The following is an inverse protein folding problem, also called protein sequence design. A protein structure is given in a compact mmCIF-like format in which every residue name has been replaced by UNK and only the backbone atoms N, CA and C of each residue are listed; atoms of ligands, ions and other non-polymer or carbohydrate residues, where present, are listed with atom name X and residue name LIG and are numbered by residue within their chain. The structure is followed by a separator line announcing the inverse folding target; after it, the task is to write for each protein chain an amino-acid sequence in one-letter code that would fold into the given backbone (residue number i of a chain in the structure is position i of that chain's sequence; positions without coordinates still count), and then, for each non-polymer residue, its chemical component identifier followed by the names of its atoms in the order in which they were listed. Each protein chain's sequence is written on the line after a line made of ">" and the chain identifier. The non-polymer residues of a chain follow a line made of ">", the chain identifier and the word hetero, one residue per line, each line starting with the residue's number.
data_IF_717354055936
#
_entry.id   IF_717354055936
#
_cell.length_a   1.000
_cell.length_b   1.000
_cell.length_c   1.000
_cell.angle_alpha   90.00
_cell.angle_beta   90.00
_cell.angle_gamma   90.00
#
_symmetry.space_group_name_H-M   'P 1'
#
loop_
_entity.id
_entity.type
_entity.pdbx_description
1 polymer ?
#
# COMPACT_ATOMS: atom_id res chain seq x y z
N UNK A 1 9.66 0.21 -24.62
CA UNK A 1 10.67 0.98 -23.10
C UNK A 1 9.29 0.48 -22.10
N UNK A 2 10.06 0.37 -21.02
CA UNK A 2 8.95 0.55 -19.76
C UNK A 2 8.10 1.23 -19.64
N UNK A 3 7.53 1.74 -18.88
CA UNK A 3 5.82 2.09 -18.92
C UNK A 3 6.64 3.29 -17.58
N UNK A 4 6.78 4.62 -17.56
CA UNK A 4 7.19 5.36 -16.73
C UNK A 4 6.24 6.14 -15.68
N UNK A 5 6.73 6.02 -14.24
CA UNK A 5 5.41 6.99 -13.73
C UNK A 5 5.19 8.35 -13.89
N UNK A 6 4.73 8.59 -13.57
CA UNK A 6 4.43 10.21 -13.43
C UNK A 6 5.61 11.11 -12.46
N UNK A 7 5.94 12.13 -13.51
CA UNK A 7 7.13 13.27 -12.73
C UNK A 7 7.10 13.51 -11.63
N UNK A 8 7.97 13.28 -10.80
CA UNK A 8 8.07 13.65 -9.82
C UNK A 8 7.66 12.11 -8.40
N UNK A 9 7.83 11.32 -8.87
CA UNK A 9 7.67 9.87 -8.44
C UNK A 9 9.03 9.53 -8.28
N UNK A 10 9.16 8.94 -6.68
CA UNK A 10 10.31 8.27 -6.24
C UNK A 10 10.38 7.39 -6.76
N UNK A 11 12.07 6.45 -7.82
CA UNK A 11 12.23 5.98 -8.91
C UNK A 11 13.64 5.13 -7.96
N UNK A 12 13.80 4.21 -8.51
CA UNK A 12 15.15 3.44 -8.35
C UNK A 12 15.03 2.64 -9.80
N UNK A 13 16.32 3.15 -10.78
CA UNK A 13 16.59 2.70 -12.08
C UNK A 13 18.14 2.16 -12.38
N UNK A 14 17.86 0.66 -12.67
CA UNK A 14 18.85 0.61 -12.89
C UNK A 14 19.53 0.71 -14.51
N UNK A 15 20.87 1.42 -14.73
CA UNK A 15 20.83 1.79 -16.45
C UNK A 15 22.51 1.14 -16.21
N UNK A 16 22.26 1.25 -17.66
CA UNK A 16 24.19 0.75 -18.36
C UNK A 16 24.69 2.13 -18.06
N UNK A 17 26.40 1.93 -18.07
CA UNK A 17 26.63 2.44 -18.24
C UNK A 17 27.86 2.59 -19.34
N UNK A 18 28.94 3.83 -19.95
CA UNK A 18 29.39 4.09 -20.97
C UNK A 18 30.11 2.49 -21.35
N UNK A 19 30.09 1.92 -22.59
CA UNK A 19 31.20 1.00 -22.86
C UNK A 19 32.77 0.50 -21.97
N UNK A 20 33.02 -0.66 -21.39
CA UNK A 20 34.26 -0.14 -20.94
C UNK A 20 34.18 0.57 -19.47
N UNK A 21 32.93 0.49 -19.07
CA UNK A 21 32.78 1.15 -17.09
C UNK A 21 32.91 -0.53 -16.79
N UNK A 22 33.71 -0.45 -15.53
CA UNK A 22 33.37 -1.02 -14.19
C UNK A 22 33.24 -1.21 -13.07
N UNK A 23 31.80 -1.04 -12.57
CA UNK A 23 30.70 -2.40 -12.85
C UNK A 23 30.00 -1.63 -14.36
N UNK A 24 29.74 -2.81 -15.16
CA UNK A 24 28.74 -1.90 -16.59
C UNK A 24 27.70 -1.12 -16.15
N UNK A 25 27.13 -1.65 -15.35
CA UNK A 25 25.76 -1.11 -14.29
C UNK A 25 25.84 -0.05 -13.62
N UNK A 26 25.01 0.48 -13.10
CA UNK A 26 24.86 1.29 -11.85
C UNK A 26 23.15 1.78 -11.41
N UNK A 27 23.15 2.23 -10.59
CA UNK A 27 21.56 2.47 -9.65
C UNK A 27 21.59 3.75 -9.52
N UNK A 28 20.28 4.42 -10.27
CA UNK A 28 19.90 6.13 -9.68
C UNK A 28 18.73 5.60 -9.12
N UNK A 29 18.63 6.34 -7.50
CA UNK A 29 17.56 6.51 -6.63
C UNK A 29 17.22 8.10 -6.66
N UNK A 30 15.99 8.36 -7.15
CA UNK A 30 15.66 9.97 -6.37
C UNK A 30 13.78 9.93 -7.06
N UNK A 31 14.09 11.20 -7.41
CA UNK A 31 12.58 11.57 -7.84
C UNK A 31 13.08 12.20 -9.61
N UNK A 32 11.85 11.52 -10.11
CA UNK A 32 12.16 11.42 -11.92
C UNK A 32 11.73 12.97 -12.18
N UNK A 33 12.31 13.27 -13.08
CA UNK A 33 12.65 14.89 -13.22
C UNK A 33 11.98 15.08 -14.87
N UNK A 34 12.09 14.33 -15.39
CA UNK A 34 11.81 13.63 -17.12
C UNK A 34 12.57 12.96 -18.03
N UNK A 35 11.78 12.25 -18.31
CA UNK A 35 11.79 10.92 -19.17
C UNK A 35 12.29 11.03 -20.90
N UNK A 36 11.99 12.23 -21.71
CA UNK A 36 12.54 12.36 -22.90
C UNK A 36 13.14 13.91 -22.97
N UNK A 37 14.28 14.38 -23.41
CA UNK A 37 14.70 13.61 -24.65
C UNK A 37 15.87 12.27 -23.72
N UNK A 38 15.86 12.94 -22.53
CA UNK A 38 16.59 11.71 -21.53
C UNK A 38 15.89 11.42 -20.36
N UNK A 39 16.24 10.47 -19.73
CA UNK A 39 15.84 10.45 -18.24
C UNK A 39 16.07 11.18 -17.19
N UNK A 40 16.00 11.58 -16.48
CA UNK A 40 16.53 12.48 -15.16
C UNK A 40 15.78 12.40 -14.16
N UNK A 41 17.01 11.89 -13.08
CA UNK A 41 16.08 11.48 -12.13
C UNK A 41 17.21 12.38 -10.57
N UNK A 42 16.63 12.99 -10.17
CA UNK A 42 17.21 14.13 -8.73
C UNK A 42 17.57 13.13 -7.42
N UNK A 43 18.50 12.35 -7.54
CA UNK A 43 19.19 11.99 -6.22
C UNK A 43 18.29 12.51 -4.69
N UNK A 44 18.97 11.73 -3.64
CA UNK A 44 18.85 12.59 -2.23
C UNK A 44 19.70 13.76 -2.25
N UNK A 45 20.44 13.69 -3.05
CA UNK A 45 21.73 14.96 -2.48
C UNK A 45 21.14 15.86 -3.36
N UNK A 46 20.35 16.13 -4.22
CA UNK A 46 20.10 17.11 -5.19
C UNK A 46 20.91 17.08 -6.49
N UNK A 47 21.72 16.04 -6.74
CA UNK A 47 22.71 15.63 -7.95
C UNK A 47 21.33 15.21 -8.35
N UNK A 48 21.57 15.42 -10.31
CA UNK A 48 20.67 15.34 -11.15
C UNK A 48 21.65 14.30 -11.78
N UNK A 49 21.28 12.84 -12.01
CA UNK A 49 21.84 11.59 -12.95
C UNK A 49 20.88 11.90 -14.51
N UNK A 50 21.97 11.55 -14.81
CA UNK A 50 20.67 11.61 -16.93
C UNK A 50 21.63 10.26 -17.57
N UNK A 51 20.92 10.15 -17.83
CA UNK A 51 21.18 8.48 -19.20
C UNK A 51 19.93 8.48 -19.62
N UNK A 52 20.30 7.82 -21.54
CA UNK A 52 19.14 7.50 -22.36
C UNK A 52 18.24 6.68 -21.96
N UNK A 53 17.16 6.61 -22.40
CA UNK A 53 15.98 5.63 -22.22
C UNK A 53 16.52 4.45 -22.71
N UNK A 54 17.31 3.72 -23.62
CA UNK A 54 17.88 2.74 -24.00
C UNK A 54 18.41 1.69 -22.87
N UNK A 55 18.93 2.40 -22.08
CA UNK A 55 20.42 2.23 -21.40
C UNK A 55 19.81 2.11 -20.00
N UNK A 56 18.03 1.95 -19.83
CA UNK A 56 17.89 1.44 -18.58
C UNK A 56 17.07 -0.12 -18.87
N UNK A 57 17.95 -0.84 -17.61
CA UNK A 57 17.61 -2.14 -17.72
C UNK A 57 16.29 -2.39 -16.41
N UNK A 58 16.23 -1.58 -15.60
CA UNK A 58 15.23 -1.88 -14.34
C UNK A 58 14.71 -0.63 -13.91
N UNK A 59 13.54 -0.30 -13.82
CA UNK A 59 12.50 0.43 -13.19
C UNK A 59 11.63 0.01 -12.09
N UNK A 60 11.70 0.70 -11.08
CA UNK A 60 11.30 0.45 -9.81
C UNK A 60 11.06 1.61 -9.57
N UNK A 61 9.25 1.91 -9.35
CA UNK A 61 8.50 3.00 -8.35
C UNK A 61 8.92 2.52 -7.09
N UNK A 62 9.27 3.59 -6.52
CA UNK A 62 9.25 3.33 -4.68
C UNK A 62 8.67 4.09 -4.15
N UNK A 63 8.11 4.68 -2.76
CA UNK A 63 7.60 4.98 -2.17
C UNK A 63 8.59 6.62 -1.46
N UNK A 64 7.58 7.22 -1.35
CA UNK A 64 8.44 8.98 -1.64
C UNK A 64 9.54 8.97 -0.20
N UNK A 65 9.17 8.15 0.72
CA UNK A 65 10.16 8.03 2.28
C UNK A 65 10.21 6.61 2.27
N UNK A 66 11.44 6.07 2.65
CA UNK A 66 11.65 4.93 3.32
C UNK A 66 10.40 4.39 4.24
N UNK A 67 9.45 3.16 3.88
CA UNK A 67 8.50 3.01 4.87
C UNK A 67 8.79 2.00 5.65
N UNK A 68 8.70 1.96 7.28
CA UNK A 68 9.48 0.80 8.00
C UNK A 68 8.41 0.03 8.71
N UNK A 69 8.58 -1.78 8.50
CA UNK A 69 7.62 -1.95 8.72
C UNK A 69 6.78 -2.23 9.80
N UNK A 70 7.48 -1.84 10.66
CA UNK A 70 6.40 -0.55 12.33
C UNK A 70 5.30 -0.22 11.51
N UNK A 71 5.64 1.21 10.36
CA UNK A 71 4.89 1.95 9.96
C UNK A 71 3.65 1.23 9.08
N UNK A 72 4.14 0.02 8.50
CA UNK A 72 2.94 -1.16 7.23
C UNK A 72 2.03 -1.80 8.85
N UNK A 73 2.66 -2.42 9.56
CA UNK A 73 1.49 -2.97 10.66
C UNK A 73 0.78 -1.85 11.75
N UNK A 74 1.37 -0.66 11.81
CA UNK A 74 0.39 0.47 12.51
C UNK A 74 -0.69 0.67 11.11
N UNK A 75 -0.44 1.08 10.21
CA UNK A 75 -1.59 1.26 9.13
C UNK A 75 -2.48 0.28 9.21
N UNK A 76 -1.88 -0.70 8.89
CA UNK A 76 -2.71 -2.05 8.58
C UNK A 76 -3.23 -2.45 10.04
N UNK A 77 -3.44 -2.25 11.01
CA UNK A 77 -4.12 -2.39 12.63
C UNK A 77 -5.09 -1.45 12.27
N UNK A 78 -4.62 -0.17 12.05
CA UNK A 78 -5.70 1.10 11.70
C UNK A 78 -6.76 0.83 11.12
N UNK A 79 -6.43 0.28 9.67
CA UNK A 79 -7.04 -0.36 8.30
C UNK A 79 -8.47 -1.11 9.09
N UNK A 80 -7.87 -2.36 9.88
CA UNK A 80 -8.50 -3.57 9.79
C UNK A 80 -9.50 -3.24 11.80
N UNK A 81 -9.20 -2.18 12.23
CA UNK A 81 -10.25 -0.87 13.07
C UNK A 81 -11.10 -0.42 12.93
N UNK A 82 -10.94 0.12 11.66
CA UNK A 82 -11.98 1.69 10.76
C UNK A 82 -12.87 0.43 10.14
N UNK A 83 -12.92 -0.38 9.74
CA UNK A 83 -13.48 -1.71 8.52
C UNK A 83 -13.36 -2.96 9.48
N UNK A 84 -14.11 -3.15 10.58
CA UNK A 84 -14.11 -4.67 11.40
C UNK A 84 -15.14 -5.45 10.71
N UNK A 85 -14.11 -6.47 10.55
CA UNK A 85 -15.10 -7.48 10.53
C UNK A 85 -16.05 -7.97 11.44
N UNK A 86 -17.13 -9.09 11.19
CA UNK A 86 -18.37 -9.81 12.28
C UNK A 86 -17.54 -10.50 12.56
N UNK A 87 -16.52 -11.32 12.48
CA UNK A 87 -16.04 -12.39 13.27
C UNK A 87 -14.22 -12.16 13.16
N UNK A 88 -13.63 -11.81 14.65
CA UNK A 88 -11.96 -11.11 14.46
C UNK A 88 -11.61 -12.92 15.38
N UNK A 89 -10.17 -13.19 15.38
CA UNK A 89 -9.42 -13.75 15.97
C UNK A 89 -7.68 -13.07 16.12
N UNK A 90 -7.30 -13.32 17.00
CA UNK A 90 -6.17 -13.53 17.09
C UNK A 90 -5.62 -14.50 16.91
N UNK A 91 -4.61 -14.92 16.46
CA UNK A 91 -3.79 -16.32 16.44
C UNK A 91 -2.44 -16.03 15.59
N UNK A 92 -1.62 -16.34 17.12
CA UNK A 92 -0.54 -16.57 16.85
C UNK A 92 1.01 -14.80 15.64
N UNK A 93 -0.11 -14.16 16.29
CA UNK A 93 0.17 -12.57 15.93
C UNK A 93 -0.57 -12.12 14.33
N UNK A 94 -1.34 -12.96 13.94
CA UNK A 94 -2.10 -12.70 13.14
C UNK A 94 -3.45 -12.11 13.46
N UNK A 95 -3.81 -11.12 12.57
CA UNK A 95 -5.43 -11.34 12.95
C UNK A 95 -6.48 -11.60 11.86
N UNK A 96 -6.88 -12.57 12.47
CA UNK A 96 -8.37 -13.47 11.54
C UNK A 96 -9.67 -12.63 11.40
N UNK A 97 -10.19 -12.36 10.01
CA UNK A 97 -11.33 -11.77 9.99
C UNK A 97 -11.89 -12.52 9.03
N UNK A 98 -13.30 -12.92 9.15
CA UNK A 98 -14.64 -13.54 8.28
C UNK A 98 -15.99 -12.18 8.40
N UNK A 99 -16.17 -11.69 8.12
CA UNK A 99 -17.43 -10.96 7.24
C UNK A 99 -18.37 -11.72 6.18
N UNK A 100 -19.58 -10.51 6.70
CA UNK A 100 -21.05 -11.06 5.84
C UNK A 100 -20.64 -11.44 4.41
N UNK A 101 -20.23 -10.65 4.12
CA UNK A 101 -19.41 -10.15 2.35
C UNK A 101 -18.35 -10.96 2.06
N UNK A 102 -18.65 -11.83 1.22
CA UNK A 102 -17.21 -13.08 0.51
C UNK A 102 -16.77 -12.38 0.01
N UNK A 103 -17.05 -11.56 -0.93
CA UNK A 103 -16.29 -10.79 -1.78
C UNK A 103 -15.46 -9.22 -1.47
N UNK A 104 -15.70 -9.48 0.07
CA UNK A 104 -14.72 -8.27 0.11
C UNK A 104 -13.59 -8.76 1.63
N UNK A 105 -12.65 -9.33 0.16
CA UNK A 105 -11.12 -9.62 0.74
C UNK A 105 -10.93 -9.05 1.78
N UNK A 106 -10.52 -7.32 2.43
CA UNK A 106 -10.44 -7.02 3.35
C UNK A 106 -11.07 -7.66 4.62
N UNK A 107 -12.24 -7.60 5.12
CA UNK A 107 -12.68 -8.55 6.08
C UNK A 107 -12.89 -9.62 5.75
N UNK A 108 -12.65 -10.60 5.00
CA UNK A 108 -12.47 -11.72 4.61
C UNK A 108 -11.01 -12.57 4.46
N UNK A 109 -9.96 -11.96 5.30
CA UNK A 109 -8.58 -12.56 5.00
C UNK A 109 -7.51 -12.23 6.06
N UNK A 110 -6.95 -13.60 6.79
CA UNK A 110 -6.00 -13.13 7.38
C UNK A 110 -5.09 -12.20 7.61
N UNK A 111 -4.65 -11.23 8.77
CA UNK A 111 -3.30 -10.01 8.38
C UNK A 111 -2.50 -10.28 9.42
N UNK A 112 -0.96 -10.28 8.97
CA UNK A 112 0.03 -10.20 10.17
C UNK A 112 0.11 -8.99 10.70
N UNK A 113 -0.56 -8.87 11.66
CA UNK A 113 -0.42 -7.87 12.50
C UNK A 113 0.56 -7.48 13.55
N UNK A 114 1.02 -8.29 14.25
CA UNK A 114 1.88 -8.38 15.07
C UNK A 114 3.00 -8.57 14.78
N UNK A 115 4.38 -8.63 15.40
CA UNK A 115 5.78 -8.69 15.12
C UNK A 115 5.72 -10.08 15.40
N UNK A 116 5.79 -10.42 16.28
CA UNK A 116 5.44 -12.43 16.33
C UNK A 116 5.04 -13.41 14.75
N UNK A 117 4.09 -12.50 14.21
CA UNK A 117 3.03 -13.22 12.73
C UNK A 117 4.54 -14.03 12.09
N UNK A 118 4.29 -15.49 11.86
CA UNK A 118 5.16 -16.06 11.02
C UNK A 118 4.28 -17.25 10.55
N UNK A 119 5.07 -17.68 9.53
CA UNK A 119 4.22 -18.56 8.29
C UNK A 119 4.14 -20.14 8.92
N UNK A 120 4.29 -20.38 9.97
CA UNK A 120 3.92 -21.50 10.75
C UNK A 120 2.62 -21.56 11.22
N UNK A 121 2.05 -20.53 11.28
CA UNK A 121 0.54 -20.42 11.68
C UNK A 121 -0.45 -20.22 10.35
N UNK A 122 0.10 -20.42 9.43
CA UNK A 122 -0.80 -20.26 7.98
C UNK A 122 -1.80 -21.80 8.40
N UNK A 123 -1.09 -23.24 8.56
CA UNK A 123 -2.10 -24.22 8.44
C UNK A 123 -3.13 -24.37 9.37
N UNK A 124 -3.24 -23.52 11.20
CA UNK A 124 -4.31 -23.08 11.70
C UNK A 124 -5.19 -22.13 11.48
N UNK A 125 -4.13 -21.17 10.73
CA UNK A 125 -5.40 -20.22 9.41
C UNK A 125 -6.12 -20.82 9.07
N UNK A 126 -5.47 -21.73 7.94
CA UNK A 126 -6.34 -22.41 7.26
C UNK A 126 -8.04 -22.97 7.60
N UNK A 127 -7.56 -23.69 8.64
CA UNK A 127 -8.13 -24.69 9.59
C UNK A 127 -9.37 -23.50 10.22
N UNK A 128 -9.09 -22.52 10.73
CA UNK A 128 -9.95 -21.52 11.12
C UNK A 128 -11.33 -20.99 9.59
N UNK A 129 -10.58 -21.00 9.20
CA UNK A 129 -11.73 -20.37 7.50
C UNK A 129 -11.97 -21.07 7.13
N UNK A 130 -12.04 -22.85 6.97
CA UNK A 130 -12.25 -24.11 6.77
C UNK A 130 -13.58 -24.63 7.45
N UNK A 131 -13.16 -24.60 8.73
CA UNK A 131 -14.34 -24.21 10.12
C UNK A 131 -15.51 -24.00 9.67
N UNK A 132 -15.65 -22.65 8.88
CA UNK A 132 -16.68 -21.43 8.90
C UNK A 132 -16.96 -22.02 7.41
N UNK A 133 -16.95 -22.71 6.61
CA UNK A 133 -16.73 -22.80 4.93
C UNK A 133 -16.17 -22.18 4.47
N UNK A 134 -15.46 -21.62 4.36
CA UNK A 134 -15.05 -20.25 3.77
C UNK A 134 -13.05 -20.85 3.01
N UNK A 135 -13.00 -20.56 1.67
CA UNK A 135 -11.79 -20.22 1.46
C UNK A 135 -10.29 -19.88 2.14
N UNK A 136 -10.00 -20.18 2.66
CA UNK A 136 -9.02 -19.47 3.02
C UNK A 136 -7.92 -18.99 2.34
N UNK A 137 -7.92 -17.23 3.44
CA UNK A 137 -6.90 -16.40 2.49
C UNK A 137 -5.94 -15.70 3.75
N UNK A 138 -4.99 -15.06 3.13
CA UNK A 138 -3.97 -14.02 3.99
C UNK A 138 -4.01 -12.91 2.94
N UNK A 139 -3.62 -12.05 3.96
CA UNK A 139 -3.61 -10.58 2.92
C UNK A 139 -2.02 -10.14 3.79
N UNK A 140 -1.17 -10.29 2.96
CA UNK A 140 0.45 -9.68 3.28
C UNK A 140 1.06 -8.79 2.62
N UNK A 141 0.84 -7.41 3.56
CA UNK A 141 1.37 -6.50 3.18
C UNK A 141 3.08 -6.63 2.81
N UNK A 142 3.31 -5.85 2.01
CA UNK A 142 4.91 -6.00 1.42
C UNK A 142 5.87 -5.75 2.49
N UNK A 143 6.76 -6.46 2.59
CA UNK A 143 7.81 -6.56 3.27
C UNK A 143 7.73 -6.88 5.03
N UNK A 144 6.52 -7.41 5.06
CA UNK A 144 6.31 -7.91 6.74
C UNK A 144 6.67 -9.48 6.27
N UNK A 145 6.24 -10.78 5.62
CA UNK A 145 6.49 -12.09 5.35
C UNK A 145 6.90 -11.94 3.80
N UNK A 146 8.17 -12.95 3.43
CA UNK A 146 8.32 -13.39 2.52
C UNK A 146 7.42 -13.89 1.49
N UNK A 147 7.11 -13.66 0.40
CA UNK A 147 6.02 -14.49 -0.39
C UNK A 147 6.93 -15.52 -1.09
N UNK A 148 7.16 -16.52 -1.33
CA UNK A 148 7.71 -17.14 -2.48
C UNK A 148 7.40 -16.90 -4.46
N UNK A 149 8.46 -16.60 -4.83
CA UNK A 149 7.96 -15.87 -6.28
C UNK A 149 7.03 -16.34 -7.29
N UNK A 150 6.82 -18.05 -6.81
CA UNK A 150 5.93 -18.97 -7.82
C UNK A 150 4.82 -18.75 -6.88
N UNK A 151 4.25 -18.07 -5.99
CA UNK A 151 3.09 -17.86 -5.25
C UNK A 151 2.34 -16.37 -6.25
N UNK A 152 1.03 -17.41 -7.48
CA UNK A 152 -0.19 -16.35 -7.19
C UNK A 152 -0.65 -15.35 -6.56
N UNK A 153 -1.01 -14.10 -6.76
CA UNK A 153 -1.55 -13.34 -6.17
C UNK A 153 -2.80 -13.22 -6.97
N UNK A 154 -4.11 -13.34 -5.69
CA UNK A 154 -5.45 -13.59 -6.47
C UNK A 154 -5.76 -11.61 -6.73
N UNK A 155 -5.07 -10.81 -5.88
CA UNK A 155 -5.47 -9.80 -5.88
C UNK A 155 -4.06 -8.83 -5.06
N UNK A 156 -3.73 -7.87 -5.72
CA UNK A 156 -3.11 -6.63 -4.82
C UNK A 156 -3.72 -5.54 -4.80
N UNK A 157 -3.84 -4.63 -4.00
CA UNK A 157 -4.12 -3.10 -3.48
C UNK A 157 -3.15 -2.60 -3.07
N UNK A 158 -3.05 -1.40 -3.71
CA UNK A 158 -2.21 -0.02 -2.98
C UNK A 158 -2.59 0.37 -2.26
N UNK A 159 -2.09 0.58 -1.20
CA UNK A 159 -2.62 1.54 0.33
C UNK A 159 -1.62 2.85 0.05
N UNK A 160 -2.50 3.98 -0.08
CA UNK A 160 -1.84 4.94 -0.58
C UNK A 160 -2.35 5.77 0.67
N UNK A 161 -1.40 7.20 0.95
CA UNK A 161 -1.17 7.81 2.45
C UNK A 161 -0.95 9.60 1.62
N UNK A 162 -1.70 10.63 2.41
CA UNK A 162 -1.33 11.71 2.74
C UNK A 162 -1.26 12.35 3.87
N UNK A 163 -0.34 13.79 3.69
CA UNK A 163 -0.48 14.27 4.66
C UNK A 163 -1.48 15.26 5.23
N UNK A 164 -2.60 15.19 6.15
CA UNK A 164 -3.99 16.47 6.73
C UNK A 164 -2.82 17.88 7.06
N UNK A 165 -3.24 18.63 6.76
CA UNK A 165 -2.35 20.04 6.86
C UNK A 165 -3.13 21.06 7.38
N UNK A 166 -4.19 21.42 6.29
CA UNK A 166 -5.35 21.91 6.52
C UNK A 166 -7.20 21.64 7.36
N UNK A 167 -7.21 22.50 8.19
CA UNK A 167 -8.20 22.31 9.03
C UNK A 167 -9.20 22.92 8.94
N UNK A 168 -9.86 23.91 7.59
CA UNK A 168 -10.35 24.89 7.83
C UNK A 168 -11.62 23.91 7.20
N UNK A 169 -12.30 23.28 7.15
CA UNK A 169 -13.79 22.89 6.76
C UNK A 169 -15.20 22.42 7.72
N UNK A 170 -15.97 23.09 7.32
CA UNK A 170 -17.26 22.03 7.76
C UNK A 170 -17.41 20.93 6.84
N UNK A 171 -18.23 19.90 7.58
CA UNK A 171 -17.90 19.15 6.56
C UNK A 171 -18.59 18.91 5.58
N UNK A 172 -18.61 18.29 4.68
CA UNK A 172 -19.25 18.74 3.23
C UNK A 172 -20.60 18.03 3.22
N UNK A 173 -21.45 19.09 3.00
CA UNK A 173 -23.02 18.21 2.88
C UNK A 173 -23.40 17.59 1.46
N UNK A 174 -22.57 16.98 0.43
CA UNK A 174 -22.03 16.13 -0.32
C UNK A 174 -20.88 15.10 -0.12
N UNK A 175 -20.82 14.70 0.66
CA UNK A 175 -19.87 13.52 0.94
C UNK A 175 -20.45 12.30 1.22
N UNK A 176 -20.52 11.02 1.26
CA UNK A 176 -20.47 10.09 1.98
C UNK A 176 -19.88 9.71 2.71
N UNK A 177 -20.54 9.74 4.16
CA UNK A 177 -19.28 10.51 5.26
C UNK A 177 -19.24 9.04 6.33
N UNK A 178 -20.01 7.78 5.97
CA UNK A 178 -19.77 6.70 5.86
C UNK A 178 -18.34 5.84 5.36
N UNK A 179 -18.35 6.79 4.12
CA UNK A 179 -16.88 6.49 3.61
C UNK A 179 -15.30 6.82 4.19
N UNK A 180 -15.55 7.90 6.15
CA UNK A 180 -14.47 7.93 6.17
C UNK A 180 -14.65 7.53 7.69
N UNK A 181 -13.87 7.32 8.28
CA UNK A 181 -13.03 6.85 9.63
C UNK A 181 -12.15 7.32 9.99
N UNK A 182 -12.15 8.05 11.07
CA UNK A 182 -10.83 8.73 11.90
C UNK A 182 -10.45 7.30 13.03
N UNK A 183 -9.17 7.44 13.02
CA UNK A 183 -9.12 6.05 14.24
C UNK A 183 -7.30 6.72 14.67
N UNK A 184 -7.34 5.43 16.16
CA UNK A 184 -5.91 5.92 16.08
C UNK A 184 -4.85 4.70 15.62
N UNK A 185 -3.56 5.61 15.46
CA UNK A 185 -2.65 3.89 15.26
C UNK A 185 -2.11 3.53 16.73
N UNK A 186 -1.69 2.88 17.05
CA UNK A 186 -1.10 2.39 18.04
C UNK A 186 0.45 3.23 18.55
N UNK A 187 1.31 3.79 17.48
CA UNK A 187 1.81 5.12 17.83
C UNK A 187 1.34 6.27 17.64
N UNK A 188 0.20 6.01 18.05
CA UNK A 188 -0.56 7.88 18.50
C UNK A 188 -1.00 8.67 17.55
N UNK A 189 -0.60 8.07 15.97
CA UNK A 189 -0.41 8.88 14.62
C UNK A 189 -2.13 8.50 14.20
N UNK A 190 -2.96 9.68 14.62
CA UNK A 190 -4.28 9.52 14.37
C UNK A 190 -4.51 9.48 12.87
N UNK A 191 -5.22 8.72 11.86
CA UNK A 191 -5.63 8.65 10.34
C UNK A 191 -7.13 8.78 10.32
N UNK A 192 -7.38 9.10 9.36
CA UNK A 192 -8.37 9.56 8.09
C UNK A 192 -8.56 7.93 7.15
N UNK A 193 -9.12 7.04 7.59
CA UNK A 193 -9.47 6.13 6.41
C UNK A 193 -10.33 6.56 5.35
N UNK A 194 -10.14 5.94 3.84
CA UNK A 194 -11.39 6.64 2.87
C UNK A 194 -11.76 5.41 2.76
N UNK A 195 -13.11 4.53 2.37
CA UNK A 195 -13.15 3.81 1.89
C UNK A 195 -13.13 3.41 0.40
N UNK A 196 -13.20 4.77 -0.69
CA UNK A 196 -13.04 4.67 -1.78
C UNK A 196 -11.90 6.30 -1.58
N UNK A 197 -11.42 6.62 -3.22
CA UNK A 197 -10.50 8.01 -3.04
C UNK A 197 -11.63 9.03 -2.46
N UNK A 198 -11.17 10.14 -1.56
CA UNK A 198 -11.90 11.31 -1.72
C UNK A 198 -12.56 12.23 -2.85
N UNK A 199 -13.69 12.66 -3.14
CA UNK A 199 -13.77 13.08 -4.09
C UNK A 199 -13.78 14.59 -4.61
N UNK A 200 -13.06 15.05 -3.09
CA UNK A 200 -12.43 15.95 -3.10
C UNK A 200 -11.84 16.39 -1.97
N UNK A 201 -11.04 17.75 -2.09
CA UNK A 201 -9.93 17.87 -1.15
C UNK A 201 -10.76 18.42 0.18
N UNK A 202 -11.71 19.12 -0.07
CA UNK A 202 -12.83 19.60 1.37
C UNK A 202 -12.85 18.40 2.37
N UNK A 203 -12.92 16.66 1.84
CA UNK A 203 -13.37 15.73 2.63
C UNK A 203 -11.97 15.43 3.62
N UNK A 204 -11.19 15.96 3.08
CA UNK A 204 -9.25 15.92 3.50
C UNK A 204 -9.42 16.87 4.86
N UNK A 205 -9.48 18.25 4.37
CA UNK A 205 -9.59 19.01 5.46
C UNK A 205 -10.98 18.99 6.73
N UNK A 206 -11.68 18.12 6.02
CA UNK A 206 -12.76 18.24 7.76
C UNK A 206 -12.18 16.99 8.12
N UNK A 207 -11.74 15.80 7.53
CA UNK A 207 -10.97 14.85 8.38
C UNK A 207 -10.01 15.55 9.16
N UNK A 208 -8.97 16.08 9.14
CA UNK A 208 -7.67 17.26 9.48
C UNK A 208 -8.67 18.00 11.08
N UNK A 209 -9.71 18.86 10.47
CA UNK A 209 -10.38 19.12 11.85
C UNK A 209 -11.30 18.40 12.57
N UNK A 210 -11.07 16.42 12.69
CA UNK A 210 -11.74 15.64 13.50
C UNK A 210 -10.32 15.56 14.03
N UNK A 211 -9.04 16.05 13.55
CA UNK A 211 -7.84 15.87 14.56
C UNK A 211 -7.00 14.66 13.59
N UNK A 212 -7.26 14.17 12.28
CA UNK A 212 -6.52 13.42 12.14
C UNK A 212 -5.10 13.79 11.46
N UNK A 213 -3.84 13.51 10.94
CA UNK A 213 -2.89 14.11 10.84
C UNK A 213 -2.43 13.54 9.35
N UNK A 214 -2.97 12.43 8.95
CA UNK A 214 -3.03 11.56 7.62
C UNK A 214 -4.03 10.53 7.27
N UNK A 215 -4.11 10.90 5.90
CA UNK A 215 -5.03 9.73 5.65
C UNK A 215 -4.67 8.74 4.73
N UNK A 216 -5.49 7.92 4.38
CA UNK A 216 -4.96 6.65 3.70
C UNK A 216 -6.13 6.35 2.86
N UNK A 217 -6.10 5.41 1.91
CA UNK A 217 -7.17 4.99 1.03
C UNK A 217 -6.63 3.62 0.42
N UNK A 218 -7.42 2.70 0.58
CA UNK A 218 -6.82 1.01 -0.35
C UNK A 218 -7.76 0.80 -1.44
N UNK A 219 -6.79 0.57 -3.15
CA UNK A 219 -7.20 0.69 -4.41
C UNK A 219 -6.24 -0.53 -4.64
N UNK A 220 -7.68 -1.72 -5.29
CA UNK A 220 -6.81 -2.93 -6.31
C UNK A 220 -6.24 -2.33 -7.41
N UNK A 221 -5.37 -2.90 -7.80
CA UNK A 221 -4.28 -2.41 -8.85
C UNK A 221 -4.86 -2.71 -10.21
N UNK A 222 -5.89 -3.23 -10.14
CA UNK A 222 -7.01 -3.19 -11.27
C UNK A 222 -7.90 -2.49 -11.54
N UNK A 223 -8.13 -1.34 -10.73
CA UNK A 223 -8.49 0.12 -10.70
C UNK A 223 -7.17 1.46 -10.76
N UNK A 224 -6.91 1.83 -12.55
CA UNK A 224 -5.63 2.31 -12.31
C UNK A 224 -6.58 3.83 -11.97
N UNK A 225 -7.79 4.02 -12.97
CA UNK A 225 -8.66 5.54 -12.30
C UNK A 225 -8.62 6.42 -10.90
N UNK A 226 -9.63 5.10 -10.43
CA UNK A 226 -9.11 5.26 -8.51
C UNK A 226 -7.94 5.47 -7.92
N UNK A 227 -6.66 4.99 -8.45
CA UNK A 227 -5.41 5.13 -7.96
C UNK A 227 -4.96 6.64 -8.56
N UNK A 228 -5.23 7.33 -9.70
CA UNK A 228 -4.93 8.60 -10.87
C UNK A 228 -5.91 9.52 -9.37
N UNK A 229 -7.39 9.45 -9.71
CA UNK A 229 -8.27 9.92 -8.67
C UNK A 229 -7.44 10.18 -7.05
N UNK A 230 -6.90 9.31 -6.33
CA UNK A 230 -6.72 9.44 -5.28
C UNK A 230 -5.02 10.47 -5.12
N UNK A 231 -4.17 10.10 -6.41
CA UNK A 231 -2.75 10.64 -6.67
C UNK A 231 -2.80 12.41 -6.69
N UNK A 232 -4.04 12.76 -7.43
CA UNK A 232 -4.43 14.30 -8.18
C UNK A 232 -4.81 14.82 -6.37
N UNK A 233 -5.57 14.39 -5.19
CA UNK A 233 -5.26 14.63 -4.12
C UNK A 233 -4.08 14.40 -3.04
N UNK A 234 -3.21 14.62 -3.20
CA UNK A 234 -1.56 14.38 -3.12
C UNK A 234 -1.53 13.17 -2.29
N UNK A 235 -2.04 11.78 -2.68
CA UNK A 235 -1.69 10.42 -1.46
C UNK A 235 -0.85 9.85 -2.71
N UNK A 236 -0.14 9.13 -1.69
CA UNK A 236 1.25 8.53 -2.18
C UNK A 236 1.74 6.81 -1.89
N UNK A 237 2.07 6.44 -2.82
CA UNK A 237 2.45 5.08 -2.59
C UNK A 237 2.69 4.42 -0.87
N UNK A 238 2.46 4.29 -0.14
CA UNK A 238 3.04 3.79 1.23
C UNK A 238 3.32 2.02 1.39
N UNK A 239 2.72 1.02 0.74
CA UNK A 239 2.97 -0.01 0.46
C UNK A 239 2.04 -0.97 -0.50
N UNK A 240 2.55 -2.03 -0.81
CA UNK A 240 1.18 -2.80 -1.04
C UNK A 240 0.53 -3.89 -0.84
N UNK A 241 -0.49 -4.41 -0.86
CA UNK A 241 -1.06 -5.70 0.04
C UNK A 241 -1.48 -7.12 -0.86
N UNK A 242 -1.00 -8.02 -0.89
CA UNK A 242 -1.25 -9.57 -1.74
C UNK A 242 -2.41 -10.48 -1.39
N UNK A 243 -3.61 -10.57 -1.42
CA UNK A 243 -4.37 -11.56 -1.30
C UNK A 243 -4.17 -12.89 -2.01
N UNK A 244 -3.66 -13.65 -1.21
CA UNK A 244 -3.27 -15.03 -1.48
C UNK A 244 -4.49 -15.98 -0.95
N UNK A 245 -4.70 -16.74 -1.67
CA UNK A 245 -5.77 -18.30 -1.52
C UNK A 245 -4.30 -19.32 -1.17
N UNK A 246 -4.71 -19.66 0.44
CA UNK A 246 -3.96 -20.87 0.74
C UNK A 246 -4.72 -21.98 -0.10
N UNK A 247 -3.92 -22.88 -0.86
CA UNK A 247 -4.43 -24.52 -1.28
C UNK A 247 -4.99 -25.17 -0.18
N UNK A 248 -6.14 -25.39 -0.72
CA UNK A 248 -7.19 -26.41 -0.40
C UNK A 248 -5.90 -27.85 0.43
N UNK A 249 -6.22 -28.38 1.36
CA UNK A 249 -5.42 -29.26 2.01
C UNK A 249 -5.22 -30.34 0.80
N UNK A 250 -3.87 -30.71 0.12
CA UNK A 250 -4.03 -31.66 -0.66
C UNK A 250 -4.04 -33.22 0.43
N UNK A 251 -4.80 -33.84 0.55
CA UNK A 251 -5.05 -35.02 1.43
C UNK A 251 -3.76 -35.81 0.15
#
# INVERSE_FOLDING_TARGET
>A
MPAWPELGTRVSVRYRRPAGSVPPFTDAVGHLLAVEPTIRVQTKSGAVVEFAADDVVALRTLTDRPVRTAEIRNLERVAAAGWPADEQEWLDGWLLRAGRSDAALSVNSAVPLDVSANARAVPAIADWYRQRGRQPRIAVPDRLLPIPPTQVSEHVEQVLVCELTDRDATRPDSGDPDGCVVSDAPDGTRWAGFATPPSSPELLSWAASCGATRGYVTVGEDRPAAIESARALGFRLHHRRRYLALPDSSN
#
